data_IF_932039635498
#
_entry.id   IF_932039635498
#
_cell.length_a   1.000
_cell.length_b   1.000
_cell.length_c   1.000
_cell.angle_alpha   90.00
_cell.angle_beta   90.00
_cell.angle_gamma   90.00
#
_symmetry.space_group_name_H-M   'P 1'
#
loop_
_entity.id
_entity.type
_entity.pdbx_description
1 polymer ?
#
# COMPACT_ATOMS: atom_id res chain seq x y z
N UNK A 1 -16.85 7.95 5.55
CA UNK A 1 -15.46 8.32 5.54
C UNK A 1 -15.86 9.55 4.80
N UNK A 2 -14.85 11.03 5.89
CA UNK A 2 -14.63 12.25 4.83
C UNK A 2 -13.85 12.61 3.94
N UNK A 3 -14.52 13.40 2.92
CA UNK A 3 -14.02 13.49 2.03
C UNK A 3 -13.19 14.41 1.54
N UNK A 4 -11.66 14.26 1.32
CA UNK A 4 -10.73 15.68 1.66
C UNK A 4 -10.14 15.34 -0.33
N UNK A 5 -9.95 16.58 -0.90
CA UNK A 5 -9.47 16.83 -2.15
C UNK A 5 -7.50 17.49 -1.43
N UNK A 6 -7.10 16.68 -1.88
CA UNK A 6 -5.58 17.04 -2.45
C UNK A 6 -5.13 17.19 -3.79
N UNK A 7 -4.29 18.53 -3.73
CA UNK A 7 -3.35 18.85 -5.29
C UNK A 7 -2.47 18.14 -5.29
N UNK A 8 -2.24 17.27 -6.46
CA UNK A 8 -1.03 16.41 -7.08
C UNK A 8 -0.74 16.56 -7.96
N UNK A 9 0.24 16.52 -8.30
CA UNK A 9 1.31 16.68 -9.85
C UNK A 9 0.77 15.69 -10.61
N UNK A 10 0.30 16.52 -11.72
CA UNK A 10 0.18 15.54 -13.07
C UNK A 10 1.04 14.24 -13.18
N UNK A 11 1.96 14.56 -12.93
CA UNK A 11 3.46 13.72 -13.71
C UNK A 11 3.29 12.35 -12.58
N UNK A 12 2.81 13.10 -11.27
CA UNK A 12 2.55 11.51 -10.16
C UNK A 12 1.46 11.01 -10.41
N UNK A 13 0.27 11.47 -10.63
CA UNK A 13 -0.76 11.13 -11.36
C UNK A 13 -0.74 9.89 -12.34
N UNK A 14 0.05 10.43 -13.47
CA UNK A 14 0.37 9.28 -14.67
C UNK A 14 0.99 8.40 -14.13
N UNK A 15 2.33 8.43 -13.35
CA UNK A 15 3.03 7.57 -12.73
C UNK A 15 2.38 6.37 -12.07
N UNK A 16 1.26 6.77 -10.95
CA UNK A 16 0.57 6.23 -10.05
C UNK A 16 -1.02 5.29 -11.03
N UNK A 17 -1.08 5.85 -12.27
CA UNK A 17 -1.91 5.05 -13.71
C UNK A 17 -1.64 3.85 -13.91
N UNK A 18 -0.22 4.14 -14.75
CA UNK A 18 0.89 3.39 -14.83
C UNK A 18 0.92 2.23 -14.03
N UNK A 19 1.94 2.36 -12.89
CA UNK A 19 1.80 1.90 -12.13
C UNK A 19 0.79 0.61 -11.75
N UNK A 20 -0.37 1.16 -11.38
CA UNK A 20 -1.54 0.80 -10.71
C UNK A 20 -2.24 -0.35 -11.99
N UNK A 21 -2.30 0.03 -13.45
CA UNK A 21 -2.44 -0.79 -14.29
C UNK A 21 -1.81 -2.35 -14.32
N UNK A 22 -0.35 -1.84 -13.94
CA UNK A 22 0.78 -2.75 -13.96
C UNK A 22 0.28 -4.32 -12.72
N UNK A 23 -0.34 -3.66 -11.56
CA UNK A 23 -0.80 -3.84 -9.87
C UNK A 23 -2.10 -4.48 -9.78
N UNK A 24 -2.96 -4.48 -11.38
CA UNK A 24 -4.43 -4.26 -11.01
C UNK A 24 -5.11 -3.53 -10.21
N UNK A 25 -4.53 -2.01 -9.93
CA UNK A 25 -5.57 -1.01 -8.76
C UNK A 25 -5.51 -0.12 -9.79
N UNK A 26 -6.44 1.22 -8.85
CA UNK A 26 -6.44 2.50 -9.84
C UNK A 26 -5.65 3.34 -9.13
N UNK A 27 -5.52 4.32 -9.89
CA UNK A 27 -4.33 5.57 -9.38
C UNK A 27 -4.55 6.04 -8.17
N UNK A 28 -5.75 5.80 -7.55
CA UNK A 28 -5.70 6.27 -5.87
C UNK A 28 -5.76 5.36 -4.84
N UNK A 29 -5.56 4.38 -5.38
CA UNK A 29 -5.12 2.99 -4.76
C UNK A 29 -3.21 3.07 -4.87
N UNK A 30 -3.33 3.04 -6.18
CA UNK A 30 -1.65 3.31 -6.18
C UNK A 30 -1.02 3.50 -5.47
N UNK A 31 -1.43 5.44 -5.25
CA UNK A 31 -0.92 6.33 -4.14
C UNK A 31 -1.04 5.78 -2.88
N UNK A 32 -2.30 5.68 -2.83
CA UNK A 32 -2.64 5.61 -1.49
C UNK A 32 -0.91 4.17 -0.89
N UNK A 33 -1.17 3.30 -1.76
CA UNK A 33 -0.05 1.97 -1.88
C UNK A 33 1.35 2.76 -1.42
N UNK A 34 1.69 3.46 -2.13
CA UNK A 34 2.82 4.09 -1.61
C UNK A 34 3.18 5.14 -0.54
N UNK A 35 2.02 5.90 -0.18
CA UNK A 35 2.05 6.34 1.12
C UNK A 35 2.59 5.48 1.89
N UNK A 36 1.70 4.38 2.29
CA UNK A 36 1.76 3.40 3.02
C UNK A 36 3.02 2.48 3.07
N UNK A 37 3.49 2.05 2.41
CA UNK A 37 4.94 1.50 1.76
C UNK A 37 6.05 2.83 2.37
N UNK A 38 5.74 4.03 1.78
CA UNK A 38 6.43 5.12 2.50
C UNK A 38 6.92 5.21 3.59
N UNK A 39 5.94 5.22 4.38
CA UNK A 39 5.88 5.54 5.38
C UNK A 39 6.33 4.74 6.74
N UNK A 40 6.20 3.15 5.70
CA UNK A 40 6.64 2.11 7.08
C UNK A 40 7.90 1.91 6.31
N UNK A 41 8.82 2.66 5.55
CA UNK A 41 10.54 2.44 5.46
C UNK A 41 10.66 3.66 6.33
N UNK A 42 10.26 5.16 6.78
CA UNK A 42 10.31 5.92 7.07
C UNK A 42 10.19 5.42 8.39
N UNK A 43 9.34 4.53 9.11
CA UNK A 43 9.48 4.32 10.27
C UNK A 43 10.08 3.09 10.98
N UNK A 44 10.86 1.94 9.82
CA UNK A 44 11.50 1.09 9.80
C UNK A 44 12.67 1.17 9.12
N UNK A 45 13.43 1.55 8.81
CA UNK A 45 14.71 2.09 7.80
C UNK A 45 15.20 0.68 7.58
N UNK A 46 15.40 0.09 8.38
CA UNK A 46 16.28 -1.18 8.63
C UNK A 46 15.52 -2.43 7.97
N UNK A 47 13.93 -2.84 7.71
CA UNK A 47 13.24 -3.69 7.34
C UNK A 47 13.73 -3.34 5.85
N UNK A 48 13.25 -4.20 4.88
CA UNK A 48 13.84 -4.53 3.91
C UNK A 48 11.92 -4.10 3.05
N UNK A 49 11.98 -3.48 2.01
CA UNK A 49 10.88 -2.96 1.18
C UNK A 49 9.64 -4.40 1.10
N UNK A 50 10.71 -5.49 0.88
CA UNK A 50 9.25 -6.36 0.54
C UNK A 50 8.62 -7.32 1.77
N UNK A 51 9.22 -6.71 3.15
CA UNK A 51 8.50 -7.27 4.08
C UNK A 51 7.89 -6.14 4.63
N UNK A 52 7.87 -4.87 4.61
CA UNK A 52 7.29 -3.85 5.02
C UNK A 52 5.38 -3.90 3.77
N UNK A 53 5.92 -4.33 2.61
CA UNK A 53 4.77 -4.36 1.63
C UNK A 53 4.12 -5.97 1.77
N UNK A 54 4.87 -6.65 2.45
CA UNK A 54 3.88 -7.99 3.25
C UNK A 54 3.07 -7.50 4.67
N UNK A 55 3.34 -6.24 5.29
CA UNK A 55 2.67 -5.98 6.21
C UNK A 55 1.99 -5.43 5.77
N UNK A 56 1.90 -4.75 4.56
CA UNK A 56 0.77 -3.57 4.64
C UNK A 56 -0.58 -4.73 3.88
N UNK A 57 -0.03 -5.95 3.15
CA UNK A 57 -1.24 -6.95 2.57
C UNK A 57 -1.75 -7.76 3.64
N UNK A 58 -0.81 -7.70 4.75
CA UNK A 58 -1.44 -9.03 6.16
C UNK A 58 -2.61 -7.80 6.89
N UNK A 59 -2.30 -6.43 6.70
CA UNK A 59 -3.04 -5.76 7.50
C UNK A 59 -4.13 -5.58 6.62
N UNK A 60 -4.51 -6.09 5.45
CA UNK A 60 -5.29 -5.56 4.75
C UNK A 60 -6.39 -6.87 4.36
N UNK A 61 -5.54 -8.19 4.42
CA UNK A 61 -6.00 -9.57 4.59
C UNK A 61 -6.83 -9.68 6.07
N UNK A 62 -6.26 -8.96 7.08
CA UNK A 62 -6.64 -9.18 8.41
C UNK A 62 -8.32 -8.43 8.42
N UNK A 63 -8.36 -7.22 7.71
CA UNK A 63 -9.20 -6.57 7.57
C UNK A 63 -10.38 -7.23 6.54
N UNK A 64 -10.07 -8.27 6.09
CA UNK A 64 -11.45 -8.83 5.16
C UNK A 64 -11.23 -10.00 5.98
N UNK A 65 -10.89 -10.17 7.22
CA UNK A 65 -11.35 -11.34 7.77
C UNK A 65 -10.43 -12.39 7.32
N UNK A 66 -9.55 -12.26 6.27
CA UNK A 66 -9.08 -13.31 5.58
C UNK A 66 -7.64 -13.84 6.28
N UNK A 67 -7.21 -14.41 7.90
CA UNK A 67 -6.79 -14.35 8.58
C UNK A 67 -6.66 -16.25 8.77
N UNK A 68 -5.50 -17.00 9.10
CA UNK A 68 -5.61 -18.21 9.87
C UNK A 68 -4.52 -17.79 11.10
N UNK A 69 -5.21 -18.83 11.38
CA UNK A 69 -4.44 -19.00 12.98
C UNK A 69 -2.51 -19.43 12.89
N UNK A 70 -1.81 -19.22 13.27
CA UNK A 70 -0.54 -19.45 13.28
C UNK A 70 -0.08 -21.00 13.48
N UNK A 71 0.05 -22.46 12.77
CA UNK A 71 0.78 -23.42 13.40
C UNK A 71 1.66 -23.57 13.17
N UNK A 72 2.28 -23.84 14.64
CA UNK A 72 3.83 -24.30 15.10
C UNK A 72 3.77 -25.82 14.70
N UNK A 73 3.53 -26.47 13.70
CA UNK A 73 4.36 -27.58 12.92
C UNK A 73 5.77 -28.10 13.16
#
# INVERSE_FOLDING_TARGET
MSKHTILISPHLIKKAEVAGQAMNRNTVQQIEHWVKVGAGIEDNPELPYDFINQIVISKAQKKQKQIENYQFD
#
